data_IF_457388295233
#
_entry.id   IF_457388295233
#
_cell.length_a   1.000
_cell.length_b   1.000
_cell.length_c   1.000
_cell.angle_alpha   90.00
_cell.angle_beta   90.00
_cell.angle_gamma   90.00
#
_symmetry.space_group_name_H-M   'P 1'
#
loop_
_entity.id
_entity.type
_entity.pdbx_description
1 polymer ?
#
# COMPACT_ATOMS: atom_id res chain seq x y z
N UNK A 1 -20.37 8.90 -6.68
CA UNK A 1 -21.85 9.40 -5.57
C UNK A 1 -21.74 10.42 -4.67
N UNK A 2 -20.63 10.85 -4.50
CA UNK A 2 -21.08 11.67 -3.23
C UNK A 2 -20.76 13.58 -3.66
N UNK A 3 -21.95 13.42 -4.91
CA UNK A 3 -22.37 14.96 -5.47
C UNK A 3 -24.15 14.81 -5.56
N UNK A 4 -24.47 13.30 -4.80
CA UNK A 4 -26.12 13.16 -5.52
C UNK A 4 -26.93 12.76 -3.77
N UNK A 5 -26.37 13.15 -2.46
CA UNK A 5 -26.89 12.72 -1.49
C UNK A 5 -26.40 13.71 -0.26
N UNK A 6 -27.00 14.25 0.42
CA UNK A 6 -26.71 15.17 1.49
C UNK A 6 -27.22 14.75 2.57
N UNK A 7 -26.39 14.72 3.45
CA UNK A 7 -26.48 14.45 4.90
C UNK A 7 -26.81 14.85 6.15
N UNK A 8 -27.64 14.81 6.83
CA UNK A 8 -28.31 15.73 7.59
C UNK A 8 -28.26 15.04 9.65
N UNK A 9 -27.23 15.17 10.41
CA UNK A 9 -27.66 14.39 11.78
C UNK A 9 -29.04 15.08 12.30
N UNK A 10 -29.74 14.60 12.74
CA UNK A 10 -30.69 15.10 13.61
C UNK A 10 -30.71 14.93 14.95
N UNK A 11 -29.91 14.81 15.52
CA UNK A 11 -29.59 14.77 16.72
C UNK A 11 -29.99 15.98 17.35
N UNK A 12 -29.32 17.05 17.45
CA UNK A 12 -29.88 18.70 17.57
C UNK A 12 -31.31 18.84 16.53
N UNK A 13 -32.24 18.33 17.61
CA UNK A 13 -32.99 18.77 17.28
C UNK A 13 -33.97 19.79 18.26
N UNK A 14 -34.84 21.11 17.94
CA UNK A 14 -35.71 21.39 19.02
C UNK A 14 -36.59 22.08 18.30
N UNK A 15 -38.04 21.39 19.09
CA UNK A 15 -39.47 21.78 19.09
C UNK A 15 -39.62 23.12 19.75
N UNK A 16 -40.06 24.04 18.37
CA UNK A 16 -40.71 25.66 18.52
C UNK A 16 -41.94 25.33 19.27
N UNK A 17 -42.20 25.75 20.41
CA UNK A 17 -43.53 26.02 21.12
C UNK A 17 -44.16 27.14 20.59
N UNK A 18 -43.81 27.39 20.36
CA UNK A 18 -44.86 28.42 19.09
C UNK A 18 -46.09 27.39 17.97
N UNK A 19 -45.40 26.61 17.16
CA UNK A 19 -45.83 26.35 15.47
C UNK A 19 -46.00 24.57 16.09
N UNK A 20 -45.06 24.03 17.26
CA UNK A 20 -45.16 22.77 17.39
C UNK A 20 -44.19 22.02 16.77
N UNK A 21 -43.43 22.51 15.84
CA UNK A 21 -42.66 21.70 14.17
C UNK A 21 -41.09 21.76 15.38
N UNK A 22 -41.04 20.70 14.65
CA UNK A 22 -39.62 19.99 15.05
C UNK A 22 -38.60 20.71 14.30
N UNK A 23 -37.86 21.50 14.36
CA UNK A 23 -36.57 22.33 13.51
C UNK A 23 -35.08 21.48 14.24
N UNK A 24 -34.44 21.01 13.11
CA UNK A 24 -32.99 20.22 13.09
C UNK A 24 -32.11 21.67 13.25
N UNK A 25 -30.92 21.63 14.25
CA UNK A 25 -29.98 23.17 14.36
C UNK A 25 -28.74 22.36 13.17
N UNK A 26 -28.20 22.72 11.81
CA UNK A 26 -27.21 22.44 11.53
C UNK A 26 -26.06 23.19 11.91
N UNK A 27 -24.99 22.87 12.43
CA UNK A 27 -23.66 23.25 12.71
C UNK A 27 -23.24 24.99 12.10
N UNK A 28 -23.88 24.97 10.88
CA UNK A 28 -23.57 26.56 10.95
C UNK A 28 -24.77 27.31 11.61
N UNK A 29 -25.37 26.67 12.69
CA UNK A 29 -26.18 27.45 13.38
C UNK A 29 -27.56 27.68 12.69
N UNK A 30 -28.03 27.21 11.32
CA UNK A 30 -29.05 27.93 10.44
C UNK A 30 -30.20 26.59 10.92
N UNK A 31 -31.80 26.25 10.98
CA UNK A 31 -32.59 25.86 11.05
C UNK A 31 -32.96 25.14 9.87
N UNK A 32 -33.51 23.84 9.89
CA UNK A 32 -33.95 23.09 8.69
C UNK A 32 -35.59 22.29 9.35
N UNK A 33 -36.65 22.37 8.81
CA UNK A 33 -37.43 21.71 9.41
C UNK A 33 -37.78 20.08 8.82
N UNK A 34 -37.81 19.72 9.82
CA UNK A 34 -37.56 18.23 10.56
C UNK A 34 -39.39 17.62 9.80
N UNK A 35 -39.21 16.93 8.31
CA UNK A 35 -40.83 16.58 7.94
C UNK A 35 -41.35 15.54 9.51
N UNK A 36 -42.57 15.92 9.70
CA UNK A 36 -43.78 14.83 10.81
C UNK A 36 -43.25 13.26 10.96
N UNK A 37 -43.19 12.86 9.39
CA UNK A 37 -43.49 11.26 9.12
C UNK A 37 -42.30 10.98 9.19
N UNK A 38 -41.09 11.54 9.73
CA UNK A 38 -40.01 10.73 10.29
C UNK A 38 -40.24 10.19 11.44
N UNK A 39 -40.40 9.37 11.78
CA UNK A 39 -39.97 8.16 13.30
C UNK A 39 -38.54 7.48 14.07
N UNK A 40 -38.34 7.08 12.57
CA UNK A 40 -36.48 5.95 12.95
C UNK A 40 -35.67 6.35 11.62
N UNK A 41 -34.20 6.40 12.38
CA UNK A 41 -32.81 6.52 11.78
C UNK A 41 -32.80 5.13 11.47
N UNK A 42 -31.91 4.84 10.54
CA UNK A 42 -31.77 5.71 9.56
C UNK A 42 -33.05 6.03 8.22
N UNK A 43 -33.18 7.09 8.08
CA UNK A 43 -34.30 7.81 7.59
C UNK A 43 -33.99 8.49 5.52
N UNK A 44 -34.35 8.29 4.88
CA UNK A 44 -33.72 8.86 3.15
C UNK A 44 -35.24 9.75 2.85
N UNK A 45 -34.96 10.95 2.65
CA UNK A 45 -36.12 12.04 2.02
C UNK A 45 -35.76 11.64 0.36
N UNK A 46 -36.81 11.31 0.04
CA UNK A 46 -36.78 11.69 -1.79
C UNK A 46 -37.46 12.51 -2.57
N UNK A 47 -36.52 14.13 -2.49
CA UNK A 47 -37.49 15.43 -2.58
C UNK A 47 -38.27 15.12 -4.01
N UNK A 48 -37.34 14.50 -5.27
CA UNK A 48 -37.82 14.32 -6.20
C UNK A 48 -39.24 13.22 -6.58
N UNK A 49 -39.28 12.16 -5.39
CA UNK A 49 -40.36 11.24 -5.60
C UNK A 49 -41.62 11.73 -4.59
N UNK A 50 -42.09 12.86 -4.78
CA UNK A 50 -43.50 13.49 -4.39
C UNK A 50 -42.52 13.40 -2.52
N UNK A 51 -41.77 13.63 -2.19
CA UNK A 51 -41.25 13.71 -0.68
C UNK A 51 -41.25 12.40 0.19
N UNK A 52 -41.12 11.35 -0.84
CA UNK A 52 -41.71 10.10 0.36
C UNK A 52 -40.12 9.62 0.87
N UNK A 53 -40.79 9.68 2.32
CA UNK A 53 -39.77 9.04 3.03
C UNK A 53 -39.20 7.35 3.17
N UNK A 54 -38.69 6.98 2.67
CA UNK A 54 -38.27 5.27 3.16
C UNK A 54 -37.10 5.42 4.15
N UNK A 55 -37.51 4.21 5.32
CA UNK A 55 -36.87 4.11 6.71
C UNK A 55 -36.01 2.22 6.27
N UNK A 56 -35.09 2.39 7.11
CA UNK A 56 -34.52 0.96 6.98
C UNK A 56 -33.96 0.25 6.11
N UNK A 57 -34.24 -0.84 6.02
CA UNK A 57 -33.68 -1.39 5.03
C UNK A 57 -34.58 -1.25 3.70
N UNK A 58 -35.75 -0.08 3.66
CA UNK A 58 -36.61 -0.13 2.27
C UNK A 58 -35.35 0.92 1.37
N UNK A 59 -34.66 1.50 2.52
CA UNK A 59 -33.37 2.70 1.77
C UNK A 59 -32.30 1.72 1.06
N UNK A 60 -32.29 0.12 1.53
CA UNK A 60 -31.25 -0.73 0.76
C UNK A 60 -32.02 -1.51 -0.09
N UNK A 61 -33.09 -1.48 -0.42
CA UNK A 61 -33.99 -1.80 -1.75
C UNK A 61 -34.05 -1.29 -2.94
N UNK A 62 -34.27 0.29 -2.31
CA UNK A 62 -34.07 1.61 -3.34
C UNK A 62 -32.49 2.10 -3.76
N UNK A 63 -31.68 0.90 -3.31
CA UNK A 63 -30.17 1.54 -4.01
C UNK A 63 -29.92 0.04 -4.68
N UNK A 64 -30.41 -0.98 -3.95
CA UNK A 64 -30.30 -2.36 -4.83
C UNK A 64 -29.82 -2.38 -6.60
N UNK A 65 -30.98 -1.98 -7.19
CA UNK A 65 -30.86 -2.05 -8.61
C UNK A 65 -29.22 -1.58 -9.06
N UNK A 66 -29.17 -0.10 -8.49
CA UNK A 66 -27.81 1.04 -8.49
C UNK A 66 -26.81 0.20 -8.18
N UNK A 67 -26.67 -0.63 -7.04
CA UNK A 67 -25.61 -1.30 -6.65
C UNK A 67 -25.49 -2.85 -7.36
N UNK A 68 -26.45 -3.82 -8.64
CA UNK A 68 -26.56 -4.67 -8.77
C UNK A 68 -25.62 -3.53 -10.61
N UNK A 69 -25.96 -2.83 -10.81
CA UNK A 69 -25.54 -2.23 -12.15
C UNK A 69 -24.39 -2.09 -12.02
N UNK A 70 -23.80 -1.23 -11.06
CA UNK A 70 -22.16 -0.93 -10.28
C UNK A 70 -21.51 -2.43 -10.74
N UNK A 71 -21.72 -3.61 -9.78
CA UNK A 71 -21.18 -4.75 -9.76
C UNK A 71 -21.58 -5.49 -10.91
N UNK A 72 -22.43 -5.32 -11.55
CA UNK A 72 -22.31 -5.33 -12.85
C UNK A 72 -21.55 -5.25 -14.03
N UNK A 73 -21.21 -3.95 -14.02
CA UNK A 73 -20.34 -3.00 -14.82
C UNK A 73 -18.41 -3.47 -14.16
N UNK A 74 -18.69 -3.48 -13.02
CA UNK A 74 -17.16 -3.68 -12.39
C UNK A 74 -16.48 -5.25 -12.66
N UNK A 75 -17.59 -6.17 -13.04
CA UNK A 75 -17.49 -7.59 -13.32
C UNK A 75 -17.12 -7.88 -14.79
N UNK A 76 -17.61 -6.89 -15.69
CA UNK A 76 -17.91 -7.31 -17.02
C UNK A 76 -18.94 -7.92 -17.41
N UNK A 77 -19.82 -7.60 -16.99
CA UNK A 77 -21.06 -8.77 -16.69
C UNK A 77 -21.07 -9.94 -16.70
N UNK A 78 -19.73 -10.84 -15.89
CA UNK A 78 -19.36 -11.98 -15.81
C UNK A 78 -20.03 -12.72 -14.60
N UNK A 79 -20.58 -11.24 -14.22
CA UNK A 79 -21.55 -12.02 -12.69
C UNK A 79 -20.95 -12.29 -11.46
N UNK A 80 -19.63 -12.68 -10.99
CA UNK A 80 -18.30 -12.95 -10.13
C UNK A 80 -17.20 -12.52 -10.76
N UNK A 81 -16.47 -12.06 -9.68
CA UNK A 81 -14.99 -11.80 -9.70
C UNK A 81 -14.13 -12.64 -10.11
N UNK A 82 -13.74 -12.45 -11.58
CA UNK A 82 -12.78 -13.71 -12.06
C UNK A 82 -11.37 -13.39 -11.71
N UNK A 83 -11.01 -14.89 -11.36
CA UNK A 83 -9.53 -14.79 -10.66
C UNK A 83 -8.80 -13.99 -11.54
N UNK A 84 -7.27 -13.31 -10.72
CA UNK A 84 -6.03 -12.87 -11.81
C UNK A 84 -5.29 -14.08 -12.09
N UNK A 85 -5.46 -14.36 -13.27
CA UNK A 85 -4.62 -15.27 -14.12
C UNK A 85 -3.04 -15.14 -13.55
N UNK A 86 -2.76 -15.93 -12.56
CA UNK A 86 -1.30 -15.93 -12.52
C UNK A 86 0.03 -16.25 -13.43
N UNK A 87 -0.56 -17.20 -14.56
CA UNK A 87 -0.34 -16.88 -15.73
C UNK A 87 -1.21 -16.72 -16.81
N UNK A 88 -1.32 -16.25 -18.10
CA UNK A 88 -1.91 -16.17 -19.07
C UNK A 88 -2.80 -17.52 -19.74
N UNK A 89 -3.31 -17.80 -19.07
CA UNK A 89 -3.85 -19.31 -19.92
C UNK A 89 -4.82 -19.53 -20.60
N UNK A 90 -4.59 -19.57 -21.55
CA UNK A 90 -5.30 -19.84 -23.40
C UNK A 90 -6.24 -20.63 -23.02
N UNK A 91 -6.92 -21.45 -22.11
CA UNK A 91 -8.33 -22.30 -21.90
C UNK A 91 -7.49 -23.28 -21.07
N UNK A 92 -8.61 -24.14 -20.51
CA UNK A 92 -8.45 -24.98 -19.53
C UNK A 92 -7.55 -26.26 -20.30
N UNK A 93 -6.44 -26.44 -20.55
CA UNK A 93 -5.51 -27.74 -20.65
C UNK A 93 -4.40 -26.99 -20.10
N UNK A 94 -3.87 -27.77 -19.35
CA UNK A 94 -2.08 -27.33 -18.76
C UNK A 94 -1.15 -28.05 -19.84
N UNK A 95 -1.62 -28.13 -21.04
CA UNK A 95 -0.23 -28.56 -22.15
C UNK A 95 -0.59 -26.91 -23.25
N UNK A 96 0.93 -26.45 -23.37
CA UNK A 96 0.96 -25.73 -24.00
C UNK A 96 2.37 -26.20 -24.41
N UNK A 97 1.63 -26.53 -26.09
CA UNK A 97 3.11 -27.00 -27.03
C UNK A 97 3.90 -25.53 -26.87
N UNK A 98 5.20 -25.66 -26.74
CA UNK A 98 5.95 -24.62 -26.57
C UNK A 98 5.96 -23.55 -27.81
N UNK A 99 5.52 -22.93 -27.95
CA UNK A 99 5.48 -22.17 -29.20
C UNK A 99 6.92 -21.71 -30.06
N UNK A 100 7.53 -21.43 -29.40
CA UNK A 100 9.34 -21.17 -29.07
C UNK A 100 10.18 -21.58 -28.44
N UNK A 101 10.64 -22.67 -29.10
CA UNK A 101 12.15 -23.40 -29.14
C UNK A 101 13.45 -22.37 -29.25
N UNK A 102 14.06 -22.33 -27.93
CA UNK A 102 15.18 -21.25 -28.03
C UNK A 102 15.83 -21.73 -28.91
N UNK A 103 16.31 -21.50 -30.18
CA UNK A 103 17.57 -21.50 -31.02
C UNK A 103 18.58 -22.04 -30.75
N UNK A 104 19.37 -21.38 -29.42
CA UNK A 104 20.61 -21.40 -28.23
C UNK A 104 20.59 -22.87 -27.62
N UNK A 105 19.59 -23.27 -27.30
CA UNK A 105 19.43 -24.95 -26.49
C UNK A 105 19.98 -26.22 -26.99
N UNK A 106 20.88 -26.54 -26.60
CA UNK A 106 21.24 -28.10 -26.93
C UNK A 106 20.42 -29.29 -26.96
N UNK A 107 20.34 -29.98 -27.63
CA UNK A 107 19.32 -31.02 -27.39
C UNK A 107 19.09 -31.92 -26.28
N UNK A 108 19.96 -31.90 -25.51
CA UNK A 108 19.90 -32.39 -24.36
C UNK A 108 19.56 -31.40 -23.41
N UNK A 109 19.68 -30.35 -23.16
CA UNK A 109 18.38 -28.83 -22.52
C UNK A 109 17.15 -29.00 -22.56
N UNK A 110 16.85 -29.73 -24.32
CA UNK A 110 15.41 -29.87 -24.82
C UNK A 110 14.75 -30.88 -24.52
N UNK A 111 15.85 -31.87 -24.09
CA UNK A 111 14.74 -33.04 -23.78
C UNK A 111 14.09 -33.41 -21.91
N UNK A 112 12.84 -33.97 -22.11
CA UNK A 112 12.28 -33.84 -21.31
C UNK A 112 12.96 -33.79 -19.53
N UNK A 113 14.43 -34.08 -19.54
CA UNK A 113 15.20 -34.19 -18.86
C UNK A 113 16.06 -32.88 -18.43
N UNK A 114 15.89 -32.39 -19.22
CA UNK A 114 16.73 -31.17 -19.39
C UNK A 114 15.99 -30.21 -18.55
N UNK A 115 16.95 -28.89 -18.57
CA UNK A 115 16.88 -27.91 -17.56
C UNK A 115 16.41 -26.49 -18.84
N UNK A 116 15.76 -26.83 -19.23
CA UNK A 116 15.67 -25.64 -20.67
C UNK A 116 14.40 -24.91 -19.93
N UNK A 117 13.16 -25.53 -19.45
CA UNK A 117 12.50 -24.52 -18.94
C UNK A 117 12.76 -23.51 -17.71
N UNK A 118 14.35 -23.78 -16.77
CA UNK A 118 14.36 -22.73 -15.59
C UNK A 118 15.13 -21.64 -16.31
N UNK A 119 15.54 -21.49 -17.97
CA UNK A 119 16.05 -20.81 -18.14
C UNK A 119 14.94 -19.23 -18.62
N UNK A 120 13.65 -19.47 -19.07
CA UNK A 120 12.12 -18.88 -18.76
C UNK A 120 12.00 -18.31 -17.84
N UNK A 121 12.61 -18.53 -16.28
CA UNK A 121 12.54 -17.96 -15.58
C UNK A 121 13.80 -16.80 -14.90
N UNK A 122 13.16 -15.76 -15.85
CA UNK A 122 14.18 -14.39 -15.66
C UNK A 122 15.09 -14.48 -14.44
N UNK A 123 14.40 -14.90 -13.03
CA UNK A 123 14.85 -14.42 -11.50
C UNK A 123 15.17 -15.47 -10.74
N UNK A 124 15.11 -16.88 -11.15
CA UNK A 124 15.51 -18.23 -10.57
C UNK A 124 16.33 -18.79 -10.77
N UNK A 125 17.44 -18.74 -9.58
CA UNK A 125 18.39 -19.53 -10.06
C UNK A 125 18.21 -20.97 -9.56
N UNK A 126 18.45 -22.29 -10.08
CA UNK A 126 18.41 -23.27 -8.65
C UNK A 126 19.42 -23.71 -7.75
N UNK A 127 18.67 -23.93 -6.86
CA UNK A 127 19.28 -23.96 -4.89
C UNK A 127 20.44 -24.87 -4.98
N UNK A 128 20.54 -25.88 -6.36
CA UNK A 128 21.91 -26.81 -6.37
C UNK A 128 22.79 -25.93 -7.34
N UNK A 129 22.94 -25.27 -8.24
CA UNK A 129 23.90 -24.35 -8.63
C UNK A 129 24.33 -23.30 -7.98
N UNK A 130 25.36 -23.79 -7.32
CA UNK A 130 26.08 -22.97 -6.27
C UNK A 130 27.07 -21.63 -6.64
N UNK A 131 26.73 -20.85 -6.28
CA UNK A 131 27.75 -19.57 -6.16
C UNK A 131 28.09 -18.97 -7.58
N UNK A 132 27.26 -18.32 -7.98
CA UNK A 132 28.21 -16.78 -8.88
C UNK A 132 28.49 -15.66 -7.83
N UNK A 133 29.79 -15.99 -7.28
CA UNK A 133 30.42 -14.84 -6.36
C UNK A 133 30.47 -13.40 -7.56
N UNK A 134 29.27 -12.62 -6.71
CA UNK A 134 29.55 -11.63 -7.36
C UNK A 134 31.14 -10.88 -7.17
N UNK A 135 31.55 -10.60 -8.09
CA UNK A 135 32.82 -9.92 -8.26
C UNK A 135 32.72 -8.27 -7.59
N UNK A 136 32.87 -8.24 -5.88
CA UNK A 136 32.69 -7.39 -5.76
C UNK A 136 34.61 -6.64 -5.87
N UNK A 137 34.44 -5.33 -5.82
CA UNK A 137 35.93 -4.73 -5.60
C UNK A 137 36.58 -5.01 -4.63
N UNK A 138 38.02 -5.07 -4.47
CA UNK A 138 39.03 -5.33 -3.54
C UNK A 138 38.73 -4.44 -2.26
N UNK A 139 38.68 -4.86 -1.16
CA UNK A 139 38.36 -3.98 -0.31
C UNK A 139 39.86 -3.73 0.26
N UNK A 140 40.01 -2.60 -0.51
CA UNK A 140 41.59 -1.85 -0.26
C UNK A 140 40.99 -0.29 0.32
N UNK A 141 40.03 0.21 0.70
CA UNK A 141 39.76 1.00 0.98
C UNK A 141 40.48 1.66 2.04
N UNK A 142 41.38 3.08 2.22
CA UNK A 142 41.91 3.33 3.23
C UNK A 142 41.48 4.89 3.25
N UNK A 143 40.86 5.29 4.51
CA UNK A 143 40.33 6.41 4.79
C UNK A 143 41.60 7.58 4.73
N UNK A 144 41.49 8.52 4.36
CA UNK A 144 41.87 9.70 3.78
C UNK A 144 42.37 10.61 4.86
N UNK A 145 41.89 10.03 6.06
CA UNK A 145 41.88 10.81 7.25
C UNK A 145 43.18 10.87 8.39
N UNK A 146 43.74 9.92 8.11
CA UNK A 146 44.89 9.78 8.72
C UNK A 146 46.31 9.54 8.06
N UNK A 147 47.34 10.67 7.58
CA UNK A 147 48.02 10.67 6.97
C UNK A 147 49.43 9.11 7.35
N UNK A 148 49.94 8.43 6.52
CA UNK A 148 50.10 7.53 6.98
C UNK A 148 51.94 7.53 7.50
N UNK A 149 51.95 8.71 8.19
CA UNK A 149 53.08 8.84 8.83
C UNK A 149 52.59 9.16 10.43
N UNK A 150 51.28 9.04 10.98
CA UNK A 150 51.22 8.98 12.56
C UNK A 150 51.29 7.90 12.78
N UNK A 151 51.68 7.30 13.54
CA UNK A 151 51.64 5.85 14.40
C UNK A 151 51.52 6.47 15.69
N UNK A 152 50.49 5.41 16.83
CA UNK A 152 50.41 5.82 17.91
C UNK A 152 51.74 5.97 18.73
N UNK A 153 52.55 5.12 18.08
CA UNK A 153 53.92 5.34 18.60
C UNK A 153 54.55 6.76 18.76
N UNK A 154 54.28 7.42 17.34
CA UNK A 154 54.82 9.02 17.21
C UNK A 154 53.97 9.74 18.48
N UNK A 155 52.65 9.36 18.42
CA UNK A 155 51.56 10.25 19.18
C UNK A 155 52.12 10.02 20.82
N UNK A 156 52.23 8.63 21.37
CA UNK A 156 52.94 8.84 22.69
C UNK A 156 54.12 9.66 23.18
N UNK A 157 54.97 9.58 22.20
CA UNK A 157 56.27 10.03 22.11
C UNK A 157 56.33 11.99 22.41
N UNK A 158 55.61 12.39 21.57
CA UNK A 158 55.14 13.68 21.14
C UNK A 158 54.91 14.30 22.58
N UNK A 159 53.35 13.01 23.49
CA UNK A 159 53.06 13.69 24.45
C UNK A 159 53.83 13.58 25.76
N UNK A 160 54.96 12.85 25.66
CA UNK A 160 56.42 12.30 26.13
C UNK A 160 56.64 13.58 26.58
N UNK A 161 57.16 14.25 25.53
CA UNK A 161 58.02 15.63 25.10
C UNK A 161 57.37 16.99 25.03
N UNK A 162 56.21 16.99 25.20
CA UNK A 162 55.35 17.90 26.02
C UNK A 162 55.16 18.45 27.65
N UNK A 163 54.86 17.05 27.82
CA UNK A 163 54.99 17.05 29.39
C UNK A 163 56.04 17.51 29.93
N UNK A 164 57.52 16.86 29.58
CA UNK A 164 58.85 17.04 30.04
C UNK A 164 59.02 18.52 30.11
N UNK A 165 58.50 19.70 29.12
CA UNK A 165 58.54 21.02 29.12
C UNK A 165 57.82 21.73 29.98
N UNK A 166 56.74 21.25 30.53
CA UNK A 166 55.78 22.12 31.51
C UNK A 166 55.83 21.36 33.00
N UNK A 167 56.89 20.85 33.22
CA UNK A 167 57.75 20.61 35.00
C UNK A 167 58.80 21.41 35.28
N UNK A 168 58.75 22.47 35.72
CA UNK A 168 60.08 23.09 36.57
C UNK A 168 60.76 22.07 37.33
N UNK A 169 61.98 22.01 37.86
CA UNK A 169 62.75 21.25 37.99
C UNK A 169 63.10 22.05 39.60
N UNK A 170 62.34 21.43 40.71
CA UNK A 170 62.25 22.08 42.02
C UNK A 170 63.59 21.84 42.38
N UNK A 171 64.51 22.76 43.06
CA UNK A 171 65.69 22.76 43.65
C UNK A 171 65.47 21.47 45.03
N UNK A 172 66.02 21.08 44.77
CA UNK A 172 66.20 19.53 46.92
C UNK A 172 67.35 20.64 47.45
N UNK A 173 66.21 20.33 48.98
CA UNK A 173 67.28 20.49 50.15
C UNK A 173 67.74 19.73 50.74
#
# INVERSE_FOLDING_TARGET
MSGKISFICIDKRVNDPKNGQTYIVLENSSKVIMPPNIHSVPSLLLIKQNYKVLMGDDILKHYHPEMKSLNEKATNYNGEPMAYPLLPSNGGTNIVSEQYTMYNMSPDELSAKGRGGNRQMYNYVSAGDDIKFIETPADNYRPDKLSNSVTIDTLQQQRMDEVAQIVPKQPFI
#
